data_IF_920427871372
#
_entry.id   IF_920427871372
#
_cell.length_a   1.000
_cell.length_b   1.000
_cell.length_c   1.000
_cell.angle_alpha   90.00
_cell.angle_beta   90.00
_cell.angle_gamma   90.00
#
_symmetry.space_group_name_H-M   'P 1'
#
loop_
_entity.id
_entity.type
_entity.pdbx_description
1 polymer ?
#
# COMPACT_ATOMS: atom_id res chain seq x y z
N UNK A 1 -34.02 5.08 -14.32
CA UNK A 1 -33.12 3.99 -13.29
C UNK A 1 -33.00 3.72 -13.81
N UNK A 2 -31.92 3.10 -14.59
CA UNK A 2 -31.36 1.53 -15.08
C UNK A 2 -30.95 0.94 -14.17
N UNK A 3 -31.84 -0.28 -14.28
CA UNK A 3 -31.31 -1.72 -13.87
C UNK A 3 -30.16 -1.91 -14.37
N UNK A 4 -28.89 -2.04 -13.36
CA UNK A 4 -27.73 -1.97 -13.67
C UNK A 4 -27.70 -3.63 -13.95
N UNK A 5 -27.09 -3.79 -14.71
CA UNK A 5 -26.75 -4.92 -15.63
C UNK A 5 -25.88 -6.06 -14.66
N UNK A 6 -26.37 -6.15 -13.98
CA UNK A 6 -25.83 -6.86 -12.75
C UNK A 6 -26.03 -8.48 -13.45
N UNK A 7 -24.72 -8.91 -14.13
CA UNK A 7 -24.51 -11.08 -13.96
C UNK A 7 -24.66 -11.26 -15.03
N UNK A 8 -24.63 -10.51 -16.49
CA UNK A 8 -25.04 -11.18 -17.51
C UNK A 8 -23.55 -11.65 -18.09
N UNK A 9 -22.55 -10.87 -18.08
CA UNK A 9 -20.76 -10.99 -18.09
C UNK A 9 -20.24 -11.90 -17.14
N UNK A 10 -20.81 -11.71 -16.01
CA UNK A 10 -20.38 -12.98 -15.11
C UNK A 10 -20.84 -14.03 -15.36
N UNK A 11 -22.42 -14.31 -15.63
CA UNK A 11 -23.06 -15.89 -15.90
C UNK A 11 -22.32 -16.43 -17.21
N UNK A 12 -21.99 -15.47 -17.96
CA UNK A 12 -21.45 -15.66 -19.03
C UNK A 12 -20.03 -16.51 -19.47
N UNK A 13 -19.41 -15.91 -18.28
CA UNK A 13 -17.96 -15.96 -18.27
C UNK A 13 -17.72 -17.43 -16.97
N UNK A 14 -18.59 -17.30 -15.96
CA UNK A 14 -18.97 -18.56 -15.34
C UNK A 14 -19.64 -20.33 -15.89
N UNK A 15 -20.73 -20.12 -16.67
CA UNK A 15 -20.88 -21.53 -17.28
C UNK A 15 -19.84 -21.32 -18.57
N UNK A 16 -19.01 -20.86 -19.21
CA UNK A 16 -17.83 -21.31 -20.11
C UNK A 16 -16.57 -21.80 -18.95
N UNK A 17 -16.90 -21.39 -18.11
CA UNK A 17 -15.32 -21.67 -17.07
C UNK A 17 -15.93 -22.97 -16.28
N UNK A 18 -16.90 -22.82 -15.73
CA UNK A 18 -17.62 -24.33 -15.07
C UNK A 18 -18.30 -25.10 -15.40
N UNK A 19 -17.66 -26.54 -15.51
CA UNK A 19 -18.81 -27.90 -16.45
C UNK A 19 -19.41 -27.95 -15.04
N UNK A 20 -20.97 -27.65 -15.09
CA UNK A 20 -21.96 -27.68 -14.03
C UNK A 20 -22.53 -29.00 -14.76
N UNK A 21 -22.54 -30.14 -14.07
CA UNK A 21 -23.48 -31.10 -14.47
C UNK A 21 -24.77 -30.94 -13.97
N UNK A 22 -25.92 -30.95 -14.72
CA UNK A 22 -27.42 -30.92 -14.43
C UNK A 22 -27.92 -29.90 -13.18
N UNK A 23 -28.41 -29.11 -13.79
CA UNK A 23 -29.65 -28.43 -12.50
C UNK A 23 -30.34 -29.09 -12.58
N UNK A 24 -30.34 -29.32 -10.84
CA UNK A 24 -31.65 -30.40 -10.04
C UNK A 24 -32.80 -29.61 -9.68
N UNK A 25 -32.52 -28.42 -9.27
CA UNK A 25 -34.45 -27.58 -9.19
C UNK A 25 -33.94 -26.70 -9.70
N UNK A 26 -34.84 -25.82 -10.41
CA UNK A 26 -35.39 -24.74 -10.83
C UNK A 26 -36.08 -23.74 -10.37
N UNK A 27 -36.02 -22.85 -9.89
CA UNK A 27 -37.16 -21.87 -9.17
C UNK A 27 -36.99 -20.58 -9.72
N UNK A 28 -38.20 -19.99 -10.07
CA UNK A 28 -38.43 -18.77 -10.45
C UNK A 28 -39.10 -17.85 -9.45
N UNK A 29 -38.20 -16.67 -9.46
CA UNK A 29 -39.10 -15.81 -8.37
C UNK A 29 -39.02 -13.91 -9.28
N UNK A 30 -39.83 -13.60 -9.52
CA UNK A 30 -39.95 -12.59 -9.90
C UNK A 30 -39.82 -12.74 -12.13
N UNK A 31 -38.73 -11.99 -11.92
CA UNK A 31 -37.94 -11.73 -13.12
C UNK A 31 -36.17 -12.67 -13.40
N UNK A 32 -36.36 -13.23 -11.91
CA UNK A 32 -35.23 -14.01 -11.57
C UNK A 32 -35.15 -15.85 -11.58
N UNK A 33 -34.58 -16.37 -12.47
CA UNK A 33 -34.23 -18.09 -12.55
C UNK A 33 -33.27 -18.04 -11.67
N UNK A 34 -33.71 -18.60 -10.85
CA UNK A 34 -32.53 -19.55 -9.61
C UNK A 34 -32.09 -21.01 -10.18
N UNK A 35 -31.44 -21.52 -10.41
CA UNK A 35 -30.82 -22.85 -10.66
C UNK A 35 -30.02 -23.54 -9.46
N UNK A 36 -30.67 -24.92 -8.78
CA UNK A 36 -29.41 -25.40 -8.28
C UNK A 36 -28.90 -26.31 -8.69
N UNK A 37 -27.86 -26.86 -8.34
CA UNK A 37 -26.60 -27.57 -9.24
C UNK A 37 -25.93 -28.45 -8.08
N UNK A 38 -26.16 -29.60 -7.84
CA UNK A 38 -25.23 -30.34 -7.22
C UNK A 38 -24.05 -31.17 -8.14
N UNK A 39 -22.89 -30.94 -7.19
CA UNK A 39 -21.68 -30.93 -7.21
C UNK A 39 -20.73 -31.97 -6.49
N UNK A 40 -19.46 -32.11 -7.11
CA UNK A 40 -19.05 -33.27 -5.71
C UNK A 40 -18.45 -32.22 -4.96
N UNK A 41 -17.67 -32.67 -4.03
CA UNK A 41 -16.94 -31.64 -3.15
C UNK A 41 -15.42 -30.96 -3.93
N UNK A 42 -15.26 -31.62 -4.85
CA UNK A 42 -13.91 -31.43 -5.61
C UNK A 42 -14.44 -29.76 -6.75
N UNK A 43 -15.74 -29.98 -7.25
CA UNK A 43 -16.45 -29.44 -7.90
C UNK A 43 -16.89 -28.11 -7.58
N UNK A 44 -17.63 -28.64 -6.14
CA UNK A 44 -18.15 -27.40 -5.36
C UNK A 44 -16.71 -26.50 -4.78
N UNK A 45 -15.75 -27.17 -4.37
CA UNK A 45 -14.76 -26.26 -3.78
C UNK A 45 -14.12 -25.38 -4.96
N UNK A 46 -13.94 -25.88 -6.29
CA UNK A 46 -13.38 -25.12 -7.24
C UNK A 46 -13.72 -23.84 -8.10
N UNK A 47 -15.59 -24.16 -7.84
CA UNK A 47 -16.53 -23.21 -8.22
C UNK A 47 -16.41 -22.00 -6.85
N UNK A 48 -16.65 -22.28 -5.31
CA UNK A 48 -16.13 -21.71 -4.38
C UNK A 48 -15.32 -21.13 -4.60
N UNK A 49 -14.06 -21.15 -5.02
CA UNK A 49 -12.92 -20.60 -5.00
C UNK A 49 -12.75 -19.75 -6.40
N UNK A 50 -13.34 -19.90 -7.69
CA UNK A 50 -13.71 -19.06 -8.56
C UNK A 50 -14.93 -17.91 -7.99
N UNK A 51 -15.58 -18.28 -7.62
CA UNK A 51 -16.57 -17.35 -6.97
C UNK A 51 -16.33 -16.26 -6.13
N UNK A 52 -14.75 -16.69 -5.06
CA UNK A 52 -14.34 -15.76 -3.99
C UNK A 52 -13.13 -15.18 -4.65
N UNK A 53 -12.77 -15.50 -5.82
CA UNK A 53 -11.92 -15.07 -6.94
C UNK A 53 -12.25 -13.74 -7.67
N UNK A 54 -13.52 -13.97 -8.20
CA UNK A 54 -13.90 -12.72 -8.67
C UNK A 54 -15.38 -12.14 -8.25
N UNK A 55 -15.69 -12.53 -7.04
CA UNK A 55 -16.96 -11.83 -5.90
C UNK A 55 -16.40 -11.05 -4.80
N UNK A 56 -15.10 -11.76 -3.86
CA UNK A 56 -14.21 -11.21 -3.07
C UNK A 56 -13.27 -10.37 -3.27
N UNK A 57 -13.04 -10.36 -4.87
CA UNK A 57 -11.68 -9.18 -5.24
C UNK A 57 -10.36 -9.58 -4.95
N UNK A 58 -10.44 -11.04 -4.75
CA UNK A 58 -8.62 -12.02 -4.61
C UNK A 58 -8.06 -11.41 -5.20
N UNK A 59 -7.91 -11.24 -6.59
CA UNK A 59 -7.33 -9.92 -7.32
C UNK A 59 -6.63 -8.65 -7.36
N UNK A 60 -7.52 -8.03 -6.45
CA UNK A 60 -7.02 -6.81 -5.78
C UNK A 60 -5.91 -6.78 -4.68
N UNK A 61 -6.23 -8.06 -3.74
CA UNK A 61 -5.53 -8.66 -2.61
C UNK A 61 -4.19 -8.50 -3.17
N UNK A 62 -4.20 -10.00 -4.11
CA UNK A 62 -3.32 -10.66 -4.91
C UNK A 62 -2.50 -9.24 -5.05
N UNK A 63 -3.09 -8.37 -5.93
CA UNK A 63 -2.10 -7.16 -6.38
C UNK A 63 -1.47 -6.64 -5.77
N UNK A 64 -2.25 -6.04 -4.16
CA UNK A 64 -1.94 -5.54 -3.11
C UNK A 64 -0.47 -5.71 -2.62
N UNK A 65 -0.72 -7.40 -2.65
CA UNK A 65 0.52 -8.19 -1.96
C UNK A 65 1.13 -8.62 -2.76
N UNK A 66 1.41 -8.85 -4.03
CA UNK A 66 2.39 -8.83 -4.81
C UNK A 66 2.51 -7.38 -5.51
N UNK A 67 2.44 -6.37 -5.16
CA UNK A 67 3.03 -4.85 -4.97
C UNK A 67 4.28 -4.81 -3.88
N UNK A 68 3.78 -5.14 -2.76
CA UNK A 68 4.47 -5.07 -1.36
C UNK A 68 5.37 -5.91 -1.43
N UNK A 69 5.38 -7.31 -2.47
CA UNK A 69 6.47 -8.33 -2.28
C UNK A 69 7.33 -8.23 -3.31
N UNK A 70 6.78 -7.77 -4.17
CA UNK A 70 7.72 -7.64 -5.92
C UNK A 70 8.81 -6.10 -5.70
N UNK A 71 7.70 -5.48 -5.01
CA UNK A 71 8.72 -3.93 -4.94
C UNK A 71 9.15 -3.83 -3.55
N UNK A 72 10.95 -4.14 -3.73
CA UNK A 72 12.15 -4.63 -2.75
C UNK A 72 11.93 -3.62 -1.92
N UNK A 73 11.22 -2.35 -1.71
CA UNK A 73 11.43 -0.68 -2.08
C UNK A 73 12.97 -0.65 -1.83
N UNK A 74 13.36 -0.14 -3.44
CA UNK A 74 14.71 -0.59 -3.33
C UNK A 74 15.58 0.50 -2.84
N UNK A 75 14.25 1.69 -3.16
CA UNK A 75 14.76 3.32 -2.90
C UNK A 75 14.79 3.31 -1.19
N UNK A 76 14.30 2.45 -0.14
CA UNK A 76 14.51 2.55 1.07
C UNK A 76 15.65 2.25 1.81
N UNK A 77 16.61 1.09 1.47
CA UNK A 77 17.77 1.06 1.57
C UNK A 77 18.90 1.85 1.32
N UNK A 78 18.30 2.47 -0.34
CA UNK A 78 19.40 3.98 -0.89
C UNK A 78 18.91 5.32 0.42
N UNK A 79 17.54 5.62 0.52
CA UNK A 79 17.25 6.40 1.29
C UNK A 79 18.11 6.78 2.81
N UNK A 80 18.50 5.26 3.89
CA UNK A 80 18.75 5.41 4.47
C UNK A 80 20.00 5.09 4.42
N UNK A 81 20.87 4.60 3.52
CA UNK A 81 22.53 5.17 3.01
C UNK A 81 22.98 6.41 2.58
N UNK A 82 21.79 7.40 1.87
CA UNK A 82 21.76 8.74 1.45
C UNK A 82 21.74 9.59 2.89
N UNK A 83 21.20 9.41 3.76
CA UNK A 83 20.76 9.91 4.74
C UNK A 83 22.25 9.70 6.00
N UNK A 84 22.77 8.78 5.79
CA UNK A 84 24.00 8.23 6.32
C UNK A 84 25.37 9.27 5.51
N UNK A 85 25.08 9.04 4.44
CA UNK A 85 26.42 9.71 3.87
C UNK A 85 26.35 11.33 3.93
N UNK A 86 24.99 11.82 4.41
CA UNK A 86 24.84 13.07 4.42
C UNK A 86 25.13 13.67 6.24
N UNK A 87 24.97 12.79 6.89
CA UNK A 87 24.98 12.94 8.29
C UNK A 87 26.84 12.60 8.59
N UNK A 88 27.87 12.04 7.71
CA UNK A 88 29.21 11.85 7.73
C UNK A 88 29.88 13.22 6.85
N UNK A 89 29.28 13.45 6.23
CA UNK A 89 29.50 14.70 5.54
C UNK A 89 29.22 16.59 6.23
N UNK A 90 28.44 16.01 6.67
CA UNK A 90 28.03 17.15 7.65
C UNK A 90 28.99 17.38 9.53
N UNK A 91 29.16 15.88 9.77
CA UNK A 91 30.16 15.72 10.54
C UNK A 91 31.51 16.26 10.49
N UNK A 92 31.72 15.78 9.29
CA UNK A 92 33.21 15.94 8.70
C UNK A 92 33.49 17.87 8.18
N UNK A 93 32.69 18.12 7.61
CA UNK A 93 32.11 19.89 7.62
C UNK A 93 32.46 20.62 9.04
N UNK A 94 31.81 20.39 10.42
CA UNK A 94 31.89 21.05 11.51
C UNK A 94 33.10 20.97 11.90
N UNK A 95 34.07 20.15 11.76
CA UNK A 95 35.26 20.06 12.39
C UNK A 95 36.11 21.08 11.25
N UNK A 96 35.88 21.18 10.18
CA UNK A 96 36.35 22.35 9.24
C UNK A 96 36.16 23.44 9.14
N UNK A 97 34.80 23.99 10.01
CA UNK A 97 34.15 25.16 10.09
C UNK A 97 33.53 25.08 11.15
N UNK A 98 33.72 25.39 12.71
CA UNK A 98 33.53 25.69 13.81
C UNK A 98 32.08 26.85 13.37
N UNK A 99 32.22 27.49 13.08
CA UNK A 99 30.85 28.36 12.87
C UNK A 99 29.68 28.63 12.52
N UNK A 100 29.72 27.60 11.66
CA UNK A 100 28.28 26.89 10.86
C UNK A 100 28.13 25.53 11.56
N UNK A 101 28.82 25.14 12.79
CA UNK A 101 28.15 23.91 13.51
C UNK A 101 26.84 23.75 14.39
N UNK A 102 26.33 24.58 14.74
CA UNK A 102 25.04 24.91 15.06
C UNK A 102 24.07 24.32 14.39
N UNK A 103 24.04 25.21 13.27
CA UNK A 103 23.38 24.74 12.01
C UNK A 103 23.30 23.10 11.00
N UNK A 104 24.48 23.13 11.10
CA UNK A 104 25.29 21.57 10.78
C UNK A 104 24.67 20.63 12.00
N UNK A 105 24.70 20.61 12.77
CA UNK A 105 24.11 20.10 13.98
C UNK A 105 22.69 19.61 13.89
N UNK A 106 21.85 20.57 13.71
CA UNK A 106 20.63 20.69 13.56
C UNK A 106 20.38 19.52 12.37
N UNK A 107 20.69 19.92 11.18
CA UNK A 107 20.38 18.94 10.06
C UNK A 107 21.10 17.37 10.02
N UNK A 108 21.95 17.69 11.02
CA UNK A 108 22.22 16.08 11.55
C UNK A 108 20.93 15.33 12.49
N UNK A 109 20.71 15.88 13.17
CA UNK A 109 19.61 15.48 14.22
C UNK A 109 18.15 15.33 13.12
N UNK A 110 17.89 16.50 12.58
CA UNK A 110 16.57 16.08 11.22
C UNK A 110 17.11 14.93 10.61
N UNK A 111 18.26 14.50 10.09
CA UNK A 111 18.33 13.64 9.32
C UNK A 111 18.76 11.67 9.75
N UNK A 112 18.90 12.43 11.22
CA UNK A 112 18.92 11.12 12.15
C UNK A 112 17.63 10.38 12.34
N UNK A 113 16.74 11.86 12.69
CA UNK A 113 15.19 11.21 12.95
C UNK A 113 14.61 10.75 11.42
N UNK A 114 14.71 10.91 10.09
CA UNK A 114 14.41 10.80 9.29
C UNK A 114 15.54 9.38 8.77
N UNK A 115 16.12 8.68 9.10
CA UNK A 115 16.45 7.64 8.76
C UNK A 115 16.06 6.47 10.06
N UNK A 116 15.71 6.57 11.21
CA UNK A 116 15.21 6.27 11.97
C UNK A 116 13.73 5.98 11.56
N UNK A 117 12.64 6.87 10.91
CA UNK A 117 11.97 7.01 10.19
C UNK A 117 12.33 5.63 9.22
N UNK A 118 12.45 6.21 8.03
CA UNK A 118 12.96 5.42 7.23
C UNK A 118 13.28 3.71 7.14
N UNK A 119 13.91 3.47 7.72
CA UNK A 119 14.47 2.50 9.03
C UNK A 119 13.14 1.54 9.34
N UNK A 120 12.52 2.22 10.30
CA UNK A 120 11.17 1.88 10.33
C UNK A 120 9.90 1.18 9.46
N UNK A 121 9.95 1.79 8.51
CA UNK A 121 9.08 1.94 7.29
C UNK A 121 8.91 0.85 6.72
N UNK A 122 10.58 -0.13 6.59
CA UNK A 122 10.43 -1.35 5.87
C UNK A 122 9.86 -2.45 6.79
N UNK A 123 10.30 -2.36 8.10
CA UNK A 123 9.91 -3.58 9.07
C UNK A 123 8.34 -3.06 8.84
N UNK A 124 7.51 -2.25 8.92
CA UNK A 124 6.39 -1.85 9.19
C UNK A 124 5.56 -1.99 7.86
N UNK A 125 6.04 -1.75 6.44
CA UNK A 125 5.17 -1.81 5.79
C UNK A 125 5.00 -4.21 5.36
N UNK A 126 6.24 -4.02 5.58
CA UNK A 126 6.77 -5.69 4.98
C UNK A 126 6.22 -6.77 6.16
N UNK A 127 6.21 -6.12 7.46
CA UNK A 127 6.15 -7.15 8.36
C UNK A 127 4.52 -6.83 9.12
N UNK A 128 3.74 -6.11 9.35
CA UNK A 128 2.64 -5.66 10.19
C UNK A 128 1.73 -5.38 8.89
N UNK A 129 1.96 -4.44 7.69
CA UNK A 129 0.91 -4.72 6.88
C UNK A 129 0.42 -5.76 5.85
N UNK A 130 1.68 -6.31 5.26
CA UNK A 130 2.04 -7.24 4.46
C UNK A 130 1.77 -8.67 4.68
N UNK A 131 1.95 -9.06 6.06
CA UNK A 131 1.42 -10.23 6.73
C UNK A 131 -0.03 -10.00 7.07
N UNK A 132 -0.76 -9.05 7.70
CA UNK A 132 -2.28 -8.58 7.61
C UNK A 132 -2.93 -9.19 6.45
N UNK A 133 -2.11 -8.25 5.50
CA UNK A 133 -3.22 -8.60 3.90
C UNK A 133 -2.66 -9.94 3.43
N UNK A 134 -1.61 -10.82 3.77
CA UNK A 134 -1.94 -12.32 3.67
C UNK A 134 -2.54 -13.10 4.46
N UNK A 135 -2.99 -12.98 5.83
CA UNK A 135 -3.74 -13.43 7.08
C UNK A 135 -5.17 -13.44 6.55
N UNK A 136 -5.34 -12.19 5.79
CA UNK A 136 -6.90 -11.51 5.71
C UNK A 136 -6.58 -12.48 4.23
N UNK A 137 -5.67 -12.52 3.06
CA UNK A 137 -5.95 -13.49 1.72
C UNK A 137 -6.11 -14.59 2.21
N UNK A 138 -5.39 -15.29 3.09
CA UNK A 138 -5.69 -16.95 3.85
C UNK A 138 -7.21 -16.88 4.23
N UNK A 139 -7.75 -16.33 5.35
CA UNK A 139 -8.98 -16.08 5.57
C UNK A 139 -10.46 -16.00 4.38
N UNK A 140 -9.67 -15.70 3.54
CA UNK A 140 -10.68 -15.10 2.08
C UNK A 140 -10.63 -17.03 1.48
N UNK A 141 -9.77 -17.36 1.37
CA UNK A 141 -9.68 -18.70 0.45
C UNK A 141 -9.64 -20.29 1.41
N UNK A 142 -9.81 -20.15 2.41
CA UNK A 142 -9.99 -21.02 3.56
C UNK A 142 -11.14 -20.87 4.59
N UNK A 143 -12.00 -21.70 4.10
CA UNK A 143 -13.86 -22.20 4.34
C UNK A 143 -13.78 -22.13 5.71
N UNK A 144 -12.95 -21.34 6.68
CA UNK A 144 -12.99 -21.35 7.80
C UNK A 144 -14.46 -20.67 8.28
N UNK A 145 -15.38 -20.64 8.35
CA UNK A 145 -17.20 -19.91 8.44
C UNK A 145 -17.08 -19.28 9.53
N UNK A 146 -16.27 -18.91 10.11
CA UNK A 146 -16.15 -17.51 10.94
C UNK A 146 -14.82 -17.06 11.34
N UNK A 147 -14.41 -16.24 10.10
CA UNK A 147 -13.36 -15.06 10.12
C UNK A 147 -14.56 -13.55 9.46
N UNK A 148 -14.30 -12.95 10.53
CA UNK A 148 -15.36 -11.28 10.23
C UNK A 148 -14.25 -10.59 9.87
N UNK A 149 -14.25 -10.77 8.32
CA UNK A 149 -13.40 -9.33 7.63
C UNK A 149 -13.99 -8.84 7.18
N UNK A 150 -13.98 -7.69 8.41
CA UNK A 150 -14.92 -6.63 7.86
C UNK A 150 -13.52 -5.27 7.41
N UNK A 151 -14.41 -4.09 7.18
CA UNK A 151 -13.63 -3.20 6.64
C UNK A 151 -12.35 -2.49 7.78
N UNK A 152 -12.77 -2.74 9.02
CA UNK A 152 -11.96 -2.12 9.54
C UNK A 152 -10.18 -2.99 9.92
N UNK A 153 -10.39 -4.04 9.23
CA UNK A 153 -9.23 -4.80 9.69
C UNK A 153 -8.01 -3.70 8.34
N UNK A 154 -8.40 -3.49 7.35
CA UNK A 154 -7.64 -2.44 6.70
C UNK A 154 -7.39 -1.27 6.94
N UNK A 155 -8.27 -0.30 7.90
CA UNK A 155 -8.10 0.89 8.83
C UNK A 155 -7.00 1.13 9.74
N UNK A 156 -6.01 -0.06 9.79
CA UNK A 156 -5.35 -0.35 10.50
C UNK A 156 -3.91 0.11 9.80
N UNK A 157 -4.03 -0.77 8.69
CA UNK A 157 -2.90 -0.82 8.10
C UNK A 157 -2.86 0.86 6.59
N UNK A 158 -3.99 0.90 6.44
CA UNK A 158 -4.44 2.40 5.50
C UNK A 158 -4.14 3.74 7.03
N UNK A 159 -4.13 3.83 8.24
CA UNK A 159 -3.60 4.71 8.75
C UNK A 159 -2.03 4.78 9.27
N UNK A 160 -1.20 3.60 8.94
CA UNK A 160 -0.12 3.23 8.98
C UNK A 160 0.66 3.71 7.85
N UNK A 161 0.10 3.68 6.78
CA UNK A 161 0.67 3.86 5.91
C UNK A 161 0.10 5.69 5.16
N UNK A 162 -0.55 5.98 5.58
CA UNK A 162 -1.08 7.23 5.24
C UNK A 162 0.01 8.55 6.60
N UNK A 163 0.79 7.50 7.70
CA UNK A 163 1.38 7.62 8.87
C UNK A 163 2.74 8.51 8.24
N UNK A 164 3.62 7.34 7.14
CA UNK A 164 4.29 7.34 6.76
C UNK A 164 4.39 8.31 5.57
N UNK A 165 4.07 8.53 4.84
CA UNK A 165 3.40 9.19 3.70
C UNK A 165 3.71 10.93 4.08
N UNK A 166 2.84 11.17 4.90
CA UNK A 166 2.80 12.52 5.74
C UNK A 166 3.90 12.99 5.94
N UNK A 167 4.63 12.20 6.81
CA UNK A 167 5.98 12.05 7.56
C UNK A 167 7.15 12.23 5.99
N UNK A 168 6.67 11.39 5.97
CA UNK A 168 8.28 11.83 4.21
C UNK A 168 7.69 12.97 3.58
N UNK A 169 6.28 13.55 3.40
CA UNK A 169 6.19 14.79 2.73
C UNK A 169 7.03 15.89 3.54
N UNK A 170 7.06 15.54 4.82
CA UNK A 170 7.19 16.77 5.60
C UNK A 170 9.01 17.10 5.76
N UNK A 171 9.50 15.77 5.29
CA UNK A 171 10.78 15.37 5.38
C UNK A 171 11.50 16.48 4.08
N UNK A 172 10.86 15.85 2.91
CA UNK A 172 10.51 16.66 1.35
C UNK A 172 10.49 17.60 1.51
N UNK A 173 10.00 18.47 2.22
CA UNK A 173 9.74 19.97 2.24
C UNK A 173 10.52 20.98 3.11
N UNK A 174 11.16 19.89 4.09
CA UNK A 174 12.35 20.58 5.11
C UNK A 174 13.21 20.45 4.23
N UNK A 175 14.22 19.40 3.56
CA UNK A 175 14.92 19.30 2.80
C UNK A 175 15.34 20.26 1.69
N UNK A 176 13.94 20.59 1.02
CA UNK A 176 13.72 21.28 -0.26
C UNK A 176 14.05 23.11 -0.05
N UNK A 177 13.22 23.27 1.41
CA UNK A 177 13.64 24.67 1.98
C UNK A 177 15.01 24.96 2.08
N UNK A 178 16.02 23.90 2.91
CA UNK A 178 17.37 23.76 3.20
C UNK A 178 17.97 23.74 2.09
N UNK A 179 17.56 22.84 0.92
CA UNK A 179 18.32 23.55 -0.22
C UNK A 179 17.97 25.00 -0.91
N UNK A 180 16.58 25.41 -0.92
CA UNK A 180 16.76 26.97 -1.24
C UNK A 180 17.21 28.01 -0.51
N UNK A 181 17.33 27.79 0.79
CA UNK A 181 17.87 29.16 1.99
C UNK A 181 19.45 28.85 1.21
N UNK A 182 19.88 27.92 1.03
CA UNK A 182 21.35 27.66 0.45
C UNK A 182 21.71 27.90 -0.65
N UNK A 183 20.67 28.43 -2.14
CA UNK A 183 20.84 28.96 -3.28
C UNK A 183 20.40 30.61 -2.91
N UNK A 184 19.65 30.96 -2.84
CA UNK A 184 18.89 31.99 -2.72
C UNK A 184 20.09 33.46 -2.02
N UNK A 185 20.99 33.30 -1.52
CA UNK A 185 21.49 34.16 -0.47
C UNK A 185 22.63 34.51 -0.41
N UNK A 186 23.30 33.13 -1.08
CA UNK A 186 25.28 33.74 -1.42
C UNK A 186 25.70 33.76 0.78
N UNK A 187 24.76 33.85 1.36
CA UNK A 187 25.03 33.99 3.07
C UNK A 187 24.31 32.31 4.02
N UNK A 188 24.11 31.77 2.68
CA UNK A 188 24.26 30.10 3.12
C UNK A 188 25.05 29.53 4.03
N UNK A 189 25.44 28.71 4.76
CA UNK A 189 26.52 27.94 5.05
C UNK A 189 27.28 27.68 3.85
N UNK A 190 26.74 27.99 2.78
CA UNK A 190 27.39 27.81 1.73
C UNK A 190 27.97 26.04 1.57
N UNK A 191 27.02 25.27 1.45
CA UNK A 191 27.12 23.71 1.78
C UNK A 191 27.46 23.52 0.28
N UNK A 192 28.98 22.30 0.53
CA UNK A 192 29.68 21.95 -0.40
C UNK A 192 28.91 21.47 -1.78
N UNK A 193 29.38 21.31 -2.82
CA UNK A 193 28.71 21.02 -3.97
C UNK A 193 27.90 19.26 -4.04
N UNK A 194 28.74 18.76 -3.18
CA UNK A 194 28.82 17.85 -2.93
C UNK A 194 27.71 17.43 -1.88
N UNK A 195 27.34 18.42 -0.89
CA UNK A 195 25.89 18.18 -0.17
C UNK A 195 24.71 18.17 -0.46
N UNK A 196 24.79 19.14 -1.39
CA UNK A 196 23.91 19.96 -2.09
C UNK A 196 23.12 18.73 -3.17
N UNK A 197 24.31 17.92 -3.78
CA UNK A 197 24.40 16.91 -4.48
C UNK A 197 23.27 15.88 -3.81
N UNK A 198 23.90 15.53 -3.02
CA UNK A 198 23.69 14.47 -1.87
C UNK A 198 21.74 14.69 -1.19
N UNK A 199 21.43 15.93 -1.02
CA UNK A 199 20.61 16.73 -0.48
C UNK A 199 19.37 16.69 -1.58
N UNK A 200 19.79 16.80 -2.62
CA UNK A 200 19.23 16.47 -4.29
C UNK A 200 18.60 15.25 -4.16
N UNK A 201 19.73 14.21 -4.30
CA UNK A 201 19.18 12.54 -4.68
C UNK A 201 18.30 12.15 -3.72
N UNK A 202 18.33 12.76 -2.19
CA UNK A 202 17.62 12.66 -1.32
C UNK A 202 15.87 12.63 -1.25
N UNK A 203 16.13 14.13 -2.42
CA UNK A 203 14.79 14.81 -2.15
C UNK A 203 13.83 13.88 -3.22
N UNK A 204 15.06 13.42 -4.67
CA UNK A 204 14.19 12.84 -5.43
C UNK A 204 13.84 11.05 -5.04
N UNK A 205 14.76 10.41 -4.20
CA UNK A 205 14.08 9.65 -3.47
C UNK A 205 13.44 9.29 -2.51
N UNK A 206 12.81 10.08 -2.08
CA UNK A 206 11.66 10.66 -1.21
C UNK A 206 10.48 10.77 -2.12
N UNK A 207 10.37 11.34 -3.03
CA UNK A 207 9.02 11.23 -3.95
C UNK A 207 8.88 10.11 -4.42
N UNK A 208 9.66 9.08 -5.03
CA UNK A 208 9.55 8.08 -5.86
C UNK A 208 9.39 6.99 -4.42
N UNK A 209 9.33 6.91 -3.26
CA UNK A 209 9.09 6.13 -2.06
C UNK A 209 7.77 6.76 -2.02
N UNK A 210 7.64 8.12 -1.53
CA UNK A 210 5.86 8.89 -1.27
C UNK A 210 5.18 8.25 -2.51
N UNK A 211 5.38 8.38 -4.11
CA UNK A 211 4.11 8.00 -4.83
C UNK A 211 4.10 6.32 -4.76
N UNK A 212 5.23 5.37 -4.31
CA UNK A 212 4.61 3.86 -4.23
C UNK A 212 3.70 4.00 -3.06
N UNK A 213 4.24 4.85 -2.08
CA UNK A 213 3.12 4.58 -0.93
C UNK A 213 1.73 5.51 -1.58
N UNK A 214 1.90 5.94 -1.85
CA UNK A 214 0.14 6.38 -2.55
C UNK A 214 -0.22 5.65 -3.89
N UNK A 215 0.44 4.92 -4.34
CA UNK A 215 -0.28 3.89 -5.14
C UNK A 215 -0.81 2.34 -3.88
N UNK A 216 -0.26 2.35 -2.88
CA UNK A 216 -0.38 1.22 -2.23
C UNK A 216 -1.94 1.74 -1.45
N UNK A 217 -2.04 3.18 -1.16
CA UNK A 217 -2.37 3.44 -0.30
C UNK A 217 -3.98 3.14 -0.95
N UNK A 218 -3.61 3.90 -2.43
CA UNK A 218 -5.32 4.17 -3.12
C UNK A 218 -6.23 2.59 -3.44
N UNK A 219 -4.66 1.76 -3.77
CA UNK A 219 -5.58 0.32 -3.80
C UNK A 219 -6.27 -0.34 -2.48
N UNK A 220 -5.47 -0.19 -1.32
CA UNK A 220 -5.82 -0.24 -0.05
C UNK A 220 -7.47 0.66 0.48
N UNK A 221 -7.37 1.44 0.15
CA UNK A 221 -8.92 2.40 -0.07
C UNK A 221 -9.97 2.47 -0.99
N UNK A 222 -9.36 1.76 -2.16
CA UNK A 222 -10.19 0.85 -3.24
C UNK A 222 -11.04 -0.25 -2.40
N UNK A 223 -9.99 -0.97 -2.18
CA UNK A 223 -10.56 -2.44 -1.12
C UNK A 223 -11.59 -1.88 -0.50
N UNK A 224 -11.19 -1.05 0.82
CA UNK A 224 -12.28 -1.05 1.86
C UNK A 224 -13.37 -0.29 1.25
N UNK A 225 -13.50 0.77 0.44
CA UNK A 225 -15.00 0.85 -0.07
C UNK A 225 -15.99 0.32 -0.73
N UNK A 226 -14.93 -0.91 -1.00
CA UNK A 226 -15.66 -2.18 -2.10
C UNK A 226 -16.35 -3.25 -0.83
N UNK A 227 -15.57 -3.51 0.12
CA UNK A 227 -15.49 -3.91 1.00
C UNK A 227 -17.06 -3.59 2.05
N UNK A 228 -17.08 -2.38 2.17
CA UNK A 228 -18.57 -1.28 2.86
C UNK A 228 -19.46 -1.87 2.17
N UNK A 229 -19.74 -1.38 0.60
CA UNK A 229 -20.48 -2.14 -0.72
C UNK A 229 -20.93 -3.18 -0.35
N UNK A 230 -20.09 -4.30 -0.05
CA UNK A 230 -20.57 -5.37 0.25
C UNK A 230 -21.49 -5.93 1.91
N UNK A 231 -20.61 -5.38 2.24
CA UNK A 231 -21.61 -5.42 4.20
C UNK A 231 -22.81 -4.80 3.83
N UNK A 232 -23.14 -3.32 3.52
CA UNK A 232 -24.20 -3.33 3.17
C UNK A 232 -25.29 -3.35 2.68
N UNK A 233 -24.89 -4.42 1.47
CA UNK A 233 -25.60 -5.19 0.67
C UNK A 233 -25.67 -6.71 1.29
N UNK A 234 -25.21 -7.02 2.33
CA UNK A 234 -25.45 -8.05 2.86
C UNK A 234 -26.65 -7.77 4.47
N UNK A 235 -26.55 -6.52 4.86
CA UNK A 235 -27.26 -5.93 6.07
C UNK A 235 -28.85 -5.44 5.26
N UNK A 236 -28.86 -5.04 3.74
CA UNK A 236 -30.18 -4.55 3.38
C UNK A 236 -31.12 -5.62 2.54
N UNK A 237 -30.50 -7.04 2.31
CA UNK A 237 -30.87 -7.60 0.86
C UNK A 237 -31.03 -9.13 2.02
#
# INVERSE_FOLDING_TARGET
>A
MSLDNFNKDFTKAFTRNCILYSATEEYSYGNLLFMQFTGDAREMNSIAISVVNNMYQGKLISRIIRVLENKNLPQVNQLCSTANNLINEFNSYIQQEPYTSAHCNELIQTMRSFYELVNSLNHDLCEQVLNKLKDLSSCIYNADRHANVDSYYLYEAIEQIKFYLKNLLKYYYHFLIVKEQEHENCKGIGLTTQVADYLWELIGKIETVSDYIEDVLEMLLTWEIRMDMCEEQALYN
#
